data_IF_054051172594
#
_entry.id   IF_054051172594
#
_cell.length_a   1.000
_cell.length_b   1.000
_cell.length_c   1.000
_cell.angle_alpha   90.00
_cell.angle_beta   90.00
_cell.angle_gamma   90.00
#
_symmetry.space_group_name_H-M   'P 1'
#
loop_
_entity.id
_entity.type
_entity.pdbx_description
1 polymer ?
#
# COMPACT_ATOMS: atom_id res chain seq x y z
N UNK A 1 -0.57 34.99 14.00
CA UNK A 1 -1.63 35.85 12.95
C UNK A 1 -1.35 35.10 11.50
N UNK A 2 -0.63 34.06 11.60
CA UNK A 2 -0.47 33.52 10.30
C UNK A 2 -0.46 32.20 9.07
N UNK A 3 -1.59 32.51 9.05
CA UNK A 3 -2.11 31.13 8.09
C UNK A 3 -1.83 31.36 6.50
N UNK A 4 -0.97 32.14 6.52
CA UNK A 4 -0.37 32.78 5.15
C UNK A 4 -2.06 33.24 4.27
N UNK A 5 -2.11 32.74 3.00
CA UNK A 5 -3.04 32.23 2.39
C UNK A 5 -4.49 31.84 2.11
N UNK A 6 -3.75 30.62 3.72
CA UNK A 6 -4.89 29.57 3.82
C UNK A 6 -6.22 30.41 4.99
N UNK A 7 -7.11 30.24 4.03
CA UNK A 7 -8.54 30.75 4.88
C UNK A 7 -8.93 29.64 5.72
N UNK A 8 -10.72 29.99 6.26
CA UNK A 8 -11.01 29.24 7.31
C UNK A 8 -12.09 27.74 6.27
N UNK A 9 -12.21 28.19 5.12
CA UNK A 9 -12.77 27.66 3.71
C UNK A 9 -11.54 26.51 3.40
N UNK A 10 -10.42 26.43 3.83
CA UNK A 10 -9.19 25.54 3.59
C UNK A 10 -9.02 25.45 2.35
N UNK A 11 -8.05 24.24 2.02
CA UNK A 11 -7.33 24.22 0.49
C UNK A 11 -7.08 22.53 0.70
N UNK A 12 -7.09 21.95 -0.43
CA UNK A 12 -6.27 20.71 -0.94
C UNK A 12 -4.78 20.70 -1.30
N UNK A 13 -3.90 19.74 -0.95
CA UNK A 13 -2.92 19.68 -1.50
C UNK A 13 -2.34 17.95 -1.09
N UNK A 14 -2.61 18.09 -2.26
CA UNK A 14 -2.72 15.87 -2.58
C UNK A 14 -4.06 15.41 -1.77
N UNK A 15 -3.76 14.49 -1.01
CA UNK A 15 -4.56 14.35 -0.48
C UNK A 15 -5.16 15.05 1.14
N UNK A 16 -4.24 16.11 1.17
CA UNK A 16 -4.05 16.75 2.45
C UNK A 16 -4.78 17.80 2.64
N UNK A 17 -5.68 18.05 3.95
CA UNK A 17 -6.44 19.34 3.75
C UNK A 17 -5.61 20.21 4.76
N UNK A 18 -5.64 21.51 4.30
CA UNK A 18 -5.29 22.54 4.72
C UNK A 18 -5.89 23.69 5.20
N UNK A 19 -6.32 24.33 6.43
CA UNK A 19 -7.22 25.19 6.64
C UNK A 19 -6.68 25.87 8.04
N UNK A 20 -7.12 26.87 8.15
CA UNK A 20 -6.95 28.26 9.21
C UNK A 20 -8.24 28.16 10.27
N UNK A 21 -7.41 27.69 11.80
CA UNK A 21 -8.51 27.65 12.80
C UNK A 21 -7.86 28.38 14.12
N UNK A 22 -8.62 29.64 14.42
CA UNK A 22 -8.18 30.29 15.52
C UNK A 22 -6.79 30.99 15.34
N UNK A 23 -6.10 31.21 13.85
CA UNK A 23 -5.29 31.78 13.42
C UNK A 23 -3.94 30.77 13.25
N UNK A 24 -4.44 29.40 13.21
CA UNK A 24 -3.36 28.52 13.33
C UNK A 24 -3.48 27.76 12.06
N UNK A 25 -2.54 27.33 11.45
CA UNK A 25 -2.95 26.61 10.24
C UNK A 25 -2.86 25.47 10.74
N UNK A 26 -3.83 24.53 10.51
CA UNK A 26 -4.08 23.09 10.73
C UNK A 26 -3.78 22.38 9.30
N UNK A 27 -3.14 20.90 9.69
CA UNK A 27 -3.19 19.76 8.25
C UNK A 27 -3.64 18.37 8.78
N UNK A 28 -4.49 17.99 8.25
CA UNK A 28 -5.43 16.69 8.31
C UNK A 28 -5.32 16.06 7.08
N UNK A 29 -4.72 14.96 7.43
CA UNK A 29 -4.22 13.82 6.39
C UNK A 29 -5.89 12.77 6.23
N UNK A 30 -6.23 13.28 5.12
CA UNK A 30 -7.46 12.23 4.64
C UNK A 30 -7.16 10.67 4.77
N UNK A 31 -5.54 10.32 4.53
CA UNK A 31 -5.43 8.52 4.72
C UNK A 31 -4.90 8.01 5.81
N UNK A 32 -5.65 8.56 6.88
CA UNK A 32 -5.56 8.07 8.22
C UNK A 32 -7.36 7.77 8.22
N UNK A 33 -8.23 7.88 7.60
CA UNK A 33 -9.23 7.06 7.56
C UNK A 33 -9.48 6.61 5.77
N UNK A 34 -9.60 5.18 6.20
CA UNK A 34 -9.52 4.48 5.04
C UNK A 34 -10.79 5.26 3.99
N UNK A 35 -10.17 5.52 2.59
CA UNK A 35 -11.44 6.09 1.90
C UNK A 35 -11.90 7.15 2.08
N UNK A 36 -11.48 8.31 3.00
CA UNK A 36 -11.72 9.78 2.93
C UNK A 36 -10.35 10.49 1.66
N UNK A 37 -11.39 11.48 0.87
CA UNK A 37 -10.28 12.70 0.23
C UNK A 37 -10.17 13.59 0.50
N UNK A 38 -9.57 14.43 0.61
CA UNK A 38 -9.77 16.00 0.44
C UNK A 38 -10.38 16.38 -0.81
N UNK A 39 -11.39 17.05 -0.81
CA UNK A 39 -12.56 17.55 -1.51
C UNK A 39 -12.92 18.71 -1.26
N UNK A 40 -13.48 19.26 -2.03
CA UNK A 40 -14.36 21.12 -2.27
C UNK A 40 -15.45 20.26 -1.97
N UNK A 41 -16.57 20.88 -1.26
CA UNK A 41 -18.13 20.67 -0.70
C UNK A 41 -18.50 22.12 -1.41
N UNK A 42 -19.13 22.14 -2.74
CA UNK A 42 -19.98 23.62 -3.11
C UNK A 42 -21.16 23.81 -2.25
N UNK A 43 -21.45 22.62 -1.39
CA UNK A 43 -22.91 23.28 -0.55
C UNK A 43 -22.07 23.95 0.62
N UNK A 44 -21.34 23.51 1.26
CA UNK A 44 -20.46 24.47 2.38
C UNK A 44 -19.95 25.39 1.65
N UNK A 45 -19.23 25.78 0.42
CA UNK A 45 -18.11 26.69 -0.38
C UNK A 45 -16.65 26.09 0.87
N UNK A 46 -16.11 25.06 1.41
CA UNK A 46 -15.28 24.68 2.04
C UNK A 46 -14.77 23.49 1.49
N UNK A 47 -13.71 22.91 1.86
CA UNK A 47 -12.74 22.16 1.56
C UNK A 47 -12.65 20.99 2.94
N UNK A 48 -13.15 19.82 2.72
CA UNK A 48 -12.93 18.73 3.46
C UNK A 48 -12.55 17.54 3.10
N UNK A 49 -12.15 16.48 4.72
CA UNK A 49 -12.00 15.21 3.87
C UNK A 49 -13.35 14.50 4.57
N UNK A 50 -13.87 13.68 3.32
CA UNK A 50 -15.10 13.61 3.43
C UNK A 50 -15.03 12.44 2.61
N UNK A 51 -16.04 11.08 2.59
CA UNK A 51 -16.38 10.36 1.16
C UNK A 51 -17.19 11.08 0.80
N UNK A 52 -16.61 11.13 -0.73
CA UNK A 52 -16.83 11.92 -1.79
C UNK A 52 -18.03 11.54 -2.14
N UNK A 53 -18.79 12.66 -2.56
CA UNK A 53 -20.63 12.03 -3.10
C UNK A 53 -20.61 11.02 -4.20
N UNK A 54 -19.72 11.57 -4.98
CA UNK A 54 -19.72 10.22 -5.89
C UNK A 54 -18.11 9.10 -5.46
N UNK A 55 -18.38 8.31 -5.17
CA UNK A 55 -16.81 7.61 -4.91
C UNK A 55 -16.09 7.18 -6.05
N UNK A 56 -15.05 7.59 -5.99
CA UNK A 56 -14.32 7.63 -7.33
C UNK A 56 -13.14 5.93 -7.01
N UNK A 57 -13.81 5.07 -7.66
CA UNK A 57 -12.47 4.04 -7.50
C UNK A 57 -10.97 4.12 -7.48
N UNK A 58 -9.98 3.79 -6.23
CA UNK A 58 -9.01 4.05 -6.30
C UNK A 58 -8.27 2.85 -7.10
N UNK A 59 -8.00 2.55 -8.24
CA UNK A 59 -7.67 1.37 -8.50
C UNK A 59 -6.38 1.46 -9.71
N UNK A 60 -5.87 2.68 -9.49
CA UNK A 60 -4.52 3.21 -10.24
C UNK A 60 -3.80 1.99 -9.93
N UNK A 61 -2.89 1.35 -11.08
CA UNK A 61 -2.19 0.27 -10.66
C UNK A 61 -2.69 -0.76 -9.64
N UNK A 62 -3.55 -1.17 -9.66
CA UNK A 62 -4.30 -2.17 -8.94
C UNK A 62 -4.92 -3.43 -10.02
N UNK A 63 -4.87 -4.43 -9.48
CA UNK A 63 -5.32 -5.96 -10.23
C UNK A 63 -6.75 -6.11 -9.23
N UNK A 64 -6.66 -6.02 -8.20
CA UNK A 64 -7.63 -6.63 -7.55
C UNK A 64 -7.85 -5.82 -5.76
N UNK A 65 -8.56 -6.31 -4.98
CA UNK A 65 -9.02 -5.89 -3.71
C UNK A 65 -9.91 -4.15 -3.93
N UNK A 66 -9.65 -3.92 -2.50
CA UNK A 66 -10.75 -2.37 -2.34
C UNK A 66 -10.61 -1.42 -3.10
N UNK A 67 -11.44 -1.03 -3.12
CA UNK A 67 -11.80 0.40 -4.18
C UNK A 67 -11.49 1.80 -3.87
N UNK A 68 -11.67 1.73 -2.38
CA UNK A 68 -12.11 2.55 -1.11
C UNK A 68 -13.41 3.22 -1.51
N UNK A 69 -13.95 2.33 -2.05
CA UNK A 69 -15.38 3.01 -2.26
C UNK A 69 -16.36 2.03 -1.79
N UNK A 70 -16.06 1.11 -1.05
CA UNK A 70 -17.23 0.21 -0.82
C UNK A 70 -17.37 -1.26 -2.22
N UNK A 71 -16.32 -0.74 -3.13
CA UNK A 71 -16.43 -1.95 -4.29
C UNK A 71 -15.24 -2.57 -4.45
N UNK A 72 -14.59 -3.11 -5.60
CA UNK A 72 -13.30 -3.46 -5.57
C UNK A 72 -12.64 -3.24 -7.08
N UNK A 73 -11.15 -3.21 -7.35
CA UNK A 73 -10.63 -2.50 -8.18
C UNK A 73 -10.57 -4.00 -9.88
N UNK A 74 -10.95 -5.17 -8.95
CA UNK A 74 -10.85 -6.75 -9.31
C UNK A 74 -11.05 -7.25 -8.74
N UNK A 75 -10.29 -8.82 -9.52
CA UNK A 75 -10.43 -10.31 -9.24
C UNK A 75 -9.44 -10.97 -9.46
N UNK A 76 -8.33 -11.43 -9.31
CA UNK A 76 -7.78 -12.31 -9.27
C UNK A 76 -8.28 -13.82 -9.93
N UNK A 77 -7.35 -13.85 -10.86
CA UNK A 77 -7.68 -15.08 -12.08
C UNK A 77 -7.32 -16.45 -10.84
N UNK A 78 -7.87 -17.52 -11.62
CA UNK A 78 -7.77 -19.22 -10.82
C UNK A 78 -6.41 -19.55 -9.85
N UNK A 79 -7.13 -19.88 -8.72
CA UNK A 79 -5.68 -19.85 -7.36
C UNK A 79 -5.33 -18.84 -6.98
N UNK A 80 -5.45 -17.79 -7.14
CA UNK A 80 -4.48 -16.83 -6.85
C UNK A 80 -5.10 -15.45 -5.95
N UNK A 81 -4.07 -15.18 -4.90
CA UNK A 81 -4.99 -14.31 -3.92
C UNK A 81 -4.49 -12.80 -3.94
N UNK A 82 -4.97 -12.09 -3.82
CA UNK A 82 -5.13 -10.60 -3.75
C UNK A 82 -4.38 -10.02 -2.72
N UNK A 83 -2.80 -9.61 -2.93
CA UNK A 83 -1.87 -9.12 -2.26
C UNK A 83 -2.47 -7.70 -1.46
N UNK A 84 -2.26 -7.53 -0.19
CA UNK A 84 -2.03 -6.23 0.37
C UNK A 84 -2.18 -4.73 -0.06
N UNK A 85 -1.16 -4.80 -1.18
CA UNK A 85 -1.17 -3.90 -2.02
C UNK A 85 -1.87 -3.89 -3.86
N UNK A 86 -2.81 -5.15 -3.42
CA UNK A 86 -3.84 -4.91 -4.91
C UNK A 86 -3.38 -5.55 -6.03
N UNK A 87 -2.07 -6.58 -5.97
CA UNK A 87 -1.12 -7.23 -7.09
C UNK A 87 -1.78 -8.89 -6.81
N UNK A 88 -2.30 -9.44 -8.10
CA UNK A 88 -2.46 -10.39 -7.88
C UNK A 88 -0.90 -12.13 -7.68
N UNK A 89 -1.06 -12.72 -7.27
CA UNK A 89 0.11 -13.66 -6.75
C UNK A 89 -0.33 -15.20 -6.71
N UNK A 90 0.60 -16.19 -6.35
CA UNK A 90 0.11 -17.48 -5.81
C UNK A 90 -0.19 -17.26 -4.55
N UNK A 91 -0.89 -17.87 -3.35
CA UNK A 91 -1.04 -17.80 -1.96
C UNK A 91 0.39 -18.44 -1.46
N UNK A 92 0.46 -17.75 -0.34
CA UNK A 92 2.07 -18.12 0.18
C UNK A 92 2.04 -19.67 0.75
N UNK A 93 1.06 -20.04 1.26
CA UNK A 93 0.96 -21.89 1.46
C UNK A 93 1.56 -21.78 2.83
N UNK A 94 2.42 -22.61 3.18
CA UNK A 94 3.27 -22.90 4.32
C UNK A 94 4.53 -21.92 4.33
N UNK A 95 4.88 -20.89 3.11
CA UNK A 95 6.35 -20.35 2.81
C UNK A 95 5.99 -19.12 4.28
N UNK A 96 6.82 -18.80 4.65
CA UNK A 96 6.67 -17.45 5.36
C UNK A 96 7.38 -16.59 4.97
N UNK A 97 7.48 -14.78 5.56
CA UNK A 97 8.43 -13.65 4.84
C UNK A 97 10.20 -14.31 5.38
N UNK A 98 10.11 -15.13 6.27
CA UNK A 98 11.55 -15.87 6.23
C UNK A 98 12.21 -16.40 4.88
N UNK A 99 11.21 -16.95 3.89
CA UNK A 99 11.47 -17.76 2.78
C UNK A 99 12.41 -19.08 3.17
N UNK A 100 12.18 -19.77 1.79
CA UNK A 100 12.99 -20.96 1.70
C UNK A 100 13.39 -21.27 0.10
N UNK A 101 14.43 -22.02 0.32
CA UNK A 101 15.16 -22.19 -0.71
C UNK A 101 14.50 -23.62 -1.60
N UNK A 102 14.58 -23.68 -3.31
CA UNK A 102 13.81 -24.54 -3.93
C UNK A 102 15.18 -24.53 -5.07
N UNK A 103 14.44 -25.82 -5.59
CA UNK A 103 15.62 -26.21 -6.70
C UNK A 103 17.12 -26.47 -6.87
N UNK A 104 17.61 -26.98 -5.65
CA UNK A 104 19.00 -27.02 -5.47
C UNK A 104 19.40 -25.51 -5.14
N UNK A 105 19.02 -25.05 -4.08
CA UNK A 105 19.12 -23.68 -3.76
C UNK A 105 19.64 -22.30 -5.03
N UNK A 106 19.12 -22.60 -5.83
CA UNK A 106 18.97 -21.92 -7.04
C UNK A 106 18.08 -20.83 -6.98
N UNK A 107 16.60 -21.26 -6.17
CA UNK A 107 15.63 -19.91 -5.94
C UNK A 107 15.13 -20.19 -5.13
N UNK A 108 15.05 -18.52 -4.47
CA UNK A 108 14.46 -17.70 -3.11
C UNK A 108 12.98 -17.98 -3.28
N UNK A 109 11.91 -18.50 -2.13
CA UNK A 109 10.80 -18.18 -2.63
C UNK A 109 10.31 -17.54 -0.82
N UNK A 110 9.42 -16.45 -0.95
CA UNK A 110 9.24 -16.33 0.30
C UNK A 110 8.05 -15.34 0.25
N UNK A 111 6.84 -15.72 1.63
CA UNK A 111 5.82 -14.57 1.28
C UNK A 111 5.90 -13.42 1.29
N UNK A 112 5.42 -12.03 0.53
CA UNK A 112 5.42 -10.47 0.95
C UNK A 112 4.23 -10.13 0.81
N UNK A 113 3.54 -9.73 1.35
CA UNK A 113 1.91 -8.85 1.37
C UNK A 113 0.75 -9.66 1.24
N UNK A 114 0.86 -11.04 1.20
CA UNK A 114 0.00 -12.40 1.41
C UNK A 114 0.02 -13.06 -0.28
N UNK A 115 1.20 -12.63 -0.88
CA UNK A 115 1.23 -13.59 -1.94
C UNK A 115 2.96 -14.18 -2.16
N UNK A 116 2.89 -15.63 -2.62
CA UNK A 116 4.63 -15.78 -2.87
C UNK A 116 5.06 -15.42 -4.36
N UNK A 117 6.37 -14.65 -3.87
CA UNK A 117 7.62 -14.73 -4.82
C UNK A 117 8.41 -15.63 -4.42
N UNK A 118 8.55 -15.41 -6.13
CA UNK A 118 9.83 -16.08 -6.62
C UNK A 118 11.18 -15.21 -7.14
N UNK A 119 12.11 -15.45 -6.69
CA UNK A 119 13.52 -14.58 -7.51
C UNK A 119 14.19 -16.31 -7.70
N UNK A 120 14.49 -16.32 -9.00
CA UNK A 120 15.56 -16.78 -9.63
C UNK A 120 17.25 -16.24 -9.05
N UNK A 121 17.64 -16.52 -8.11
CA UNK A 121 19.12 -16.11 -7.76
C UNK A 121 20.26 -16.20 -8.79
N UNK A 122 20.30 -17.45 -9.06
CA UNK A 122 21.02 -18.29 -10.27
C UNK A 122 21.40 -16.93 -11.69
N UNK A 123 20.04 -16.33 -11.92
CA UNK A 123 20.09 -15.18 -12.64
C UNK A 123 21.00 -13.73 -12.65
N UNK A 124 21.51 -14.19 -10.81
CA UNK A 124 22.54 -13.09 -10.75
C UNK A 124 23.64 -13.47 -9.97
N UNK A 125 24.02 -14.90 -10.16
CA UNK A 125 25.26 -15.93 -9.82
C UNK A 125 25.56 -15.94 -8.31
N UNK A 126 24.41 -15.76 -7.78
CA UNK A 126 24.05 -16.26 -6.42
C UNK A 126 23.27 -17.20 -6.24
N UNK A 127 23.37 -18.07 -4.76
CA UNK A 127 22.55 -18.96 -4.61
C UNK A 127 21.50 -18.38 -3.13
N UNK A 128 20.23 -19.54 -2.78
CA UNK A 128 19.52 -18.88 -1.92
C UNK A 128 20.51 -19.51 -0.77
N UNK A 129 20.44 -18.82 0.19
CA UNK A 129 21.18 -19.27 1.75
C UNK A 129 20.03 -18.51 2.59
N UNK A 130 20.65 -19.17 3.75
CA UNK A 130 20.40 -18.90 4.50
C UNK A 130 21.19 -17.74 5.55
N UNK A 131 20.50 -16.69 5.68
CA UNK A 131 20.74 -15.53 6.52
C UNK A 131 20.23 -15.00 7.92
N UNK A 132 21.15 -15.45 9.03
CA UNK A 132 20.71 -15.15 10.07
C UNK A 132 20.42 -13.44 10.51
N UNK A 133 20.90 -12.79 10.34
CA UNK A 133 20.70 -11.48 10.29
C UNK A 133 19.75 -10.93 9.76
N UNK A 134 19.02 -11.64 9.02
CA UNK A 134 17.77 -10.93 8.34
C UNK A 134 16.31 -11.03 9.73
N UNK A 135 15.17 -9.62 9.24
CA UNK A 135 14.56 -10.19 10.65
C UNK A 135 14.51 -9.85 11.85
N UNK A 136 15.51 -8.52 11.75
CA UNK A 136 16.34 -8.49 13.10
C UNK A 136 17.05 -9.54 14.34
N UNK A 137 17.61 -10.38 13.26
CA UNK A 137 18.47 -11.60 13.77
C UNK A 137 17.64 -12.56 13.97
N UNK A 138 15.93 -12.71 13.59
CA UNK A 138 15.16 -14.05 13.53
C UNK A 138 15.94 -15.12 12.52
N UNK A 139 16.23 -14.64 11.47
CA UNK A 139 16.91 -15.01 10.41
C UNK A 139 15.62 -15.72 9.60
N UNK A 140 16.45 -15.73 7.90
CA UNK A 140 15.61 -15.47 6.55
C UNK A 140 16.59 -16.32 5.83
N UNK A 141 16.30 -16.41 4.37
CA UNK A 141 17.01 -16.94 3.23
C UNK A 141 16.89 -15.76 2.42
N UNK A 142 18.17 -15.70 1.77
CA UNK A 142 18.26 -14.45 0.46
C UNK A 142 19.22 -15.32 -0.40
N UNK A 143 19.12 -14.28 -1.78
CA UNK A 143 20.38 -14.78 -2.56
C UNK A 143 21.35 -13.81 -1.90
N UNK A 144 22.50 -15.38 -1.53
CA UNK A 144 23.98 -14.46 -1.24
C UNK A 144 25.10 -15.32 -1.82
N UNK A 145 26.34 -14.53 -1.88
CA UNK A 145 27.26 -15.05 -2.96
C UNK A 145 27.67 -16.67 -1.90
#
# INVERSE_FOLDING_TARGET
MNCYDITAAGQCIGNQLLYCQNAQLVREDCDAIPGMVCTYSHAGQTHLCTYPEVCQPQCEEKQCGDDRCGGSCGTCPDEQVCSTVGVCGPPCGDVTERGACLYHDTTLVYCSQGILLEIDCSAYRLYCKYDPTMHGNEGGYDCLP
#
